data_IF_940399416837
#
_entry.id   IF_940399416837
#
_cell.length_a   1.000
_cell.length_b   1.000
_cell.length_c   1.000
_cell.angle_alpha   90.00
_cell.angle_beta   90.00
_cell.angle_gamma   90.00
#
_symmetry.space_group_name_H-M   'P 1'
#
loop_
_entity.id
_entity.type
_entity.pdbx_description
1 polymer ?
#
# COMPACT_ATOMS: atom_id res chain seq x y z
N UNK A 1 17.07 -11.00 -13.31
CA UNK A 1 16.66 -12.20 -13.65
C UNK A 1 15.04 -11.50 -13.89
N UNK A 2 14.21 -12.06 -14.94
CA UNK A 2 13.31 -11.80 -15.01
C UNK A 2 11.91 -12.79 -14.19
N UNK A 3 12.68 -13.84 -14.54
CA UNK A 3 12.08 -15.04 -13.61
C UNK A 3 11.69 -15.07 -12.28
N UNK A 4 12.74 -13.76 -11.38
CA UNK A 4 13.25 -14.18 -9.65
C UNK A 4 12.23 -12.95 -9.95
N UNK A 5 12.08 -11.81 -10.62
CA UNK A 5 11.04 -10.62 -10.57
C UNK A 5 9.39 -11.42 -10.32
N UNK A 6 9.07 -12.10 -10.65
CA UNK A 6 7.79 -12.56 -11.42
C UNK A 6 7.31 -13.52 -10.57
N UNK A 7 8.36 -14.38 -10.03
CA UNK A 7 8.47 -15.14 -8.86
C UNK A 7 8.39 -14.54 -7.69
N UNK A 8 8.58 -13.54 -7.59
CA UNK A 8 8.71 -12.58 -6.25
C UNK A 8 7.17 -11.85 -6.46
N UNK A 9 6.73 -11.13 -7.60
CA UNK A 9 5.59 -10.53 -7.71
C UNK A 9 4.84 -11.86 -6.94
N UNK A 10 4.44 -12.65 -8.07
CA UNK A 10 3.52 -13.48 -7.33
C UNK A 10 3.22 -13.92 -5.85
N UNK A 11 4.50 -13.94 -5.29
CA UNK A 11 4.47 -14.33 -3.69
C UNK A 11 4.04 -13.34 -2.81
N UNK A 12 4.47 -11.56 -3.46
CA UNK A 12 3.70 -10.94 -2.85
C UNK A 12 2.29 -10.51 -2.82
N UNK A 13 1.93 -10.79 -4.26
CA UNK A 13 0.38 -11.20 -4.60
C UNK A 13 -0.51 -11.84 -3.54
N UNK A 14 0.15 -13.09 -4.11
CA UNK A 14 -0.45 -14.35 -3.01
C UNK A 14 -0.87 -14.28 -1.42
N UNK A 15 0.70 -13.64 -1.15
CA UNK A 15 0.26 -13.25 0.38
C UNK A 15 -0.03 -12.00 0.87
N UNK A 16 -0.44 -11.05 0.45
CA UNK A 16 -1.04 -9.97 0.42
C UNK A 16 -2.50 -9.80 0.19
N UNK A 17 -3.20 -11.24 -0.34
CA UNK A 17 -4.44 -10.97 -0.54
C UNK A 17 -5.46 -11.75 0.84
N UNK A 18 -4.50 -12.73 1.34
CA UNK A 18 -5.06 -12.73 2.67
C UNK A 18 -6.50 -14.29 2.72
N UNK A 19 -5.75 -14.77 3.86
CA UNK A 19 -6.48 -16.25 3.99
C UNK A 19 -7.75 -16.44 3.75
N UNK A 20 -9.07 -15.51 4.33
CA UNK A 20 -10.32 -15.72 3.95
C UNK A 20 -10.59 -15.58 2.49
N UNK A 21 -10.12 -14.80 1.71
CA UNK A 21 -9.90 -14.82 -0.17
C UNK A 21 -9.26 -16.09 -0.68
N UNK A 22 -8.29 -16.62 -0.13
CA UNK A 22 -7.75 -17.86 -0.43
C UNK A 22 -9.10 -18.83 -0.53
N UNK A 23 -9.50 -18.99 1.22
CA UNK A 23 -10.57 -19.76 1.31
C UNK A 23 -11.91 -19.62 0.30
N UNK A 24 -12.40 -18.49 -0.02
CA UNK A 24 -13.40 -18.10 -1.15
C UNK A 24 -13.16 -18.77 -2.43
N UNK A 25 -11.33 -18.41 -3.14
CA UNK A 25 -11.11 -19.22 -4.16
C UNK A 25 -11.22 -20.71 -4.44
N UNK A 26 -10.81 -21.12 -3.31
CA UNK A 26 -10.89 -22.59 -3.24
C UNK A 26 -12.24 -23.31 -3.26
N UNK A 27 -13.09 -22.22 -2.58
CA UNK A 27 -14.37 -23.13 -2.66
C UNK A 27 -15.51 -22.62 -3.81
N UNK A 28 -15.08 -21.32 -4.01
CA UNK A 28 -16.07 -21.11 -5.27
C UNK A 28 -15.25 -20.74 -6.64
N UNK A 29 -14.08 -21.59 -6.96
CA UNK A 29 -12.91 -21.34 -7.86
C UNK A 29 -13.82 -19.85 -8.80
N UNK A 30 -13.58 -20.31 -10.32
CA UNK A 30 -13.78 -18.46 -10.73
C UNK A 30 -15.07 -17.88 -10.93
N UNK A 31 -15.80 -18.83 -9.86
CA UNK A 31 -17.67 -18.36 -9.60
C UNK A 31 -17.71 -16.80 -8.67
N UNK A 32 -17.25 -15.54 -8.99
CA UNK A 32 -16.67 -14.43 -8.64
C UNK A 32 -17.83 -14.09 -7.60
N UNK A 33 -19.40 -13.94 -8.62
CA UNK A 33 -20.44 -13.58 -7.63
C UNK A 33 -20.48 -14.26 -6.28
N UNK A 34 -20.17 -15.86 -6.27
CA UNK A 34 -20.75 -16.36 -4.95
C UNK A 34 -19.76 -15.60 -3.98
N UNK A 35 -18.84 -14.98 -4.65
CA UNK A 35 -17.52 -14.83 -3.09
C UNK A 35 -18.17 -14.25 -2.13
N UNK A 36 -17.80 -13.69 -0.72
CA UNK A 36 -17.84 -12.71 0.37
C UNK A 36 -17.78 -11.75 -0.53
N UNK A 37 -18.22 -10.36 0.42
CA UNK A 37 -18.26 -9.55 -0.44
C UNK A 37 -16.73 -8.35 0.23
N UNK A 38 -16.32 -8.64 0.96
CA UNK A 38 -14.86 -8.76 1.12
C UNK A 38 -13.89 -9.23 0.63
N UNK A 39 -13.83 -10.52 -0.05
CA UNK A 39 -12.90 -10.70 -1.00
C UNK A 39 -13.23 -10.37 -2.17
N UNK A 40 -14.31 -9.80 -2.60
CA UNK A 40 -14.63 -8.83 -4.20
C UNK A 40 -13.97 -8.11 -4.30
N UNK A 41 -14.02 -7.22 -2.75
CA UNK A 41 -13.30 -5.35 -2.50
C UNK A 41 -11.85 -5.88 -2.21
N UNK A 42 -11.85 -6.68 -2.23
CA UNK A 42 -10.54 -7.17 -2.10
C UNK A 42 -9.56 -7.56 -3.55
N UNK A 43 -9.80 -8.12 -3.77
CA UNK A 43 -9.38 -8.45 -5.39
C UNK A 43 -9.69 -7.38 -6.40
N UNK A 44 -10.68 -6.39 -6.33
CA UNK A 44 -10.71 -5.52 -7.59
C UNK A 44 -10.01 -4.70 -6.93
N UNK A 45 -9.75 -4.12 -5.85
CA UNK A 45 -8.49 -3.11 -5.25
C UNK A 45 -7.00 -3.83 -5.49
N UNK A 46 -7.19 -4.50 -5.07
CA UNK A 46 -5.77 -5.37 -5.76
C UNK A 46 -5.72 -5.03 -6.98
N UNK A 47 -6.27 -5.59 -8.16
CA UNK A 47 -6.37 -5.29 -9.50
C UNK A 47 -5.89 -3.64 -9.37
N UNK A 48 -6.52 -2.90 -8.86
CA UNK A 48 -6.62 -1.25 -9.40
C UNK A 48 -5.26 -0.48 -9.15
N UNK A 49 -5.06 -1.35 -7.54
CA UNK A 49 -3.61 -0.95 -6.96
C UNK A 49 -2.02 -1.61 -7.91
N UNK A 50 -2.45 -2.58 -8.73
CA UNK A 50 -1.32 -3.00 -9.47
C UNK A 50 -1.50 -2.72 -10.53
N UNK A 51 -2.57 -2.13 -11.68
CA UNK A 51 -2.46 -1.48 -12.90
C UNK A 51 -2.41 -0.27 -13.04
N UNK A 52 -3.37 0.28 -12.34
CA UNK A 52 -3.00 1.91 -12.32
C UNK A 52 -1.54 2.50 -11.88
N UNK A 53 -0.61 2.87 -10.82
CA UNK A 53 0.73 2.70 -10.96
C UNK A 53 1.46 2.20 -11.90
N UNK A 54 1.18 0.68 -12.50
CA UNK A 54 2.06 -0.04 -13.31
C UNK A 54 1.89 0.94 -14.67
N UNK A 55 1.08 1.13 -14.88
CA UNK A 55 0.29 2.22 -16.52
C UNK A 55 1.20 3.32 -16.55
N UNK A 56 0.92 4.45 -14.91
CA UNK A 56 2.06 5.40 -14.50
C UNK A 56 3.50 4.99 -14.64
N UNK A 57 3.36 4.30 -13.95
CA UNK A 57 5.57 3.83 -14.11
C UNK A 57 6.22 3.52 -15.84
N UNK A 58 5.19 3.05 -16.48
CA UNK A 58 5.38 2.74 -17.67
C UNK A 58 5.38 3.85 -18.43
N UNK A 59 4.38 4.84 -18.32
CA UNK A 59 4.95 5.81 -19.67
C UNK A 59 5.64 7.06 -18.85
N UNK A 60 5.82 7.03 -17.55
CA UNK A 60 6.01 8.64 -17.11
C UNK A 60 7.93 8.05 -16.51
N UNK A 61 7.99 6.97 -16.15
CA UNK A 61 9.48 6.25 -15.19
C UNK A 61 10.21 5.87 -15.99
N UNK A 62 9.60 4.44 -16.98
CA UNK A 62 10.99 3.69 -17.67
C UNK A 62 10.66 3.90 -19.12
N UNK A 63 10.36 5.10 -19.74
CA UNK A 63 10.42 5.16 -20.71
C UNK A 63 11.34 5.29 -21.57
N UNK A 64 12.63 5.09 -21.27
CA UNK A 64 13.74 4.68 -21.66
C UNK A 64 14.39 3.72 -21.87
N UNK A 65 13.33 2.43 -20.81
CA UNK A 65 14.15 1.23 -20.67
C UNK A 65 13.16 0.38 -22.30
N UNK A 66 13.98 -0.60 -22.84
CA UNK A 66 13.75 -1.54 -23.37
C UNK A 66 12.00 -2.15 -23.08
N UNK A 67 11.25 -2.46 -24.48
CA UNK A 67 9.52 -2.77 -23.82
C UNK A 67 9.86 -4.32 -23.25
N UNK A 68 10.20 -4.67 -22.79
CA UNK A 68 10.20 -5.98 -22.11
C UNK A 68 10.66 -5.78 -20.60
N UNK A 69 11.73 -5.30 -20.50
CA UNK A 69 12.32 -4.76 -19.19
C UNK A 69 11.12 -3.88 -18.91
N UNK A 70 10.84 -2.86 -19.66
CA UNK A 70 9.81 -1.61 -19.08
C UNK A 70 8.68 -2.60 -18.53
N UNK A 71 8.02 -3.54 -18.74
CA UNK A 71 6.59 -3.98 -19.10
C UNK A 71 7.07 -4.73 -17.18
N UNK A 72 7.88 -5.05 -17.47
CA UNK A 72 8.26 -6.41 -15.83
C UNK A 72 8.41 -5.36 -14.63
N UNK A 73 9.76 -4.08 -14.73
CA UNK A 73 9.72 -3.20 -14.21
C UNK A 73 9.04 -2.29 -13.24
N UNK A 74 7.82 -1.81 -14.41
CA UNK A 74 6.86 -1.37 -14.03
C UNK A 74 5.56 -1.72 -13.06
N UNK A 75 5.90 -3.42 -13.57
CA UNK A 75 4.69 -4.08 -12.55
C UNK A 75 5.48 -4.32 -11.31
N UNK A 76 6.69 -4.54 -11.40
CA UNK A 76 7.02 -4.92 -10.44
C UNK A 76 7.14 -3.69 -8.78
N UNK A 77 7.52 -2.57 -9.65
CA UNK A 77 7.48 -1.25 -8.74
C UNK A 77 6.16 -0.81 -8.78
N UNK A 78 5.36 -1.64 -8.93
CA UNK A 78 3.74 -1.50 -8.45
C UNK A 78 3.10 -2.56 -7.07
N UNK A 79 4.07 -3.57 -7.51
CA UNK A 79 3.67 -4.52 -6.21
C UNK A 79 4.44 -4.75 -5.50
N UNK A 80 5.65 -3.75 -5.31
CA UNK A 80 7.07 -4.09 -4.26
C UNK A 80 6.43 -3.44 -2.99
N UNK A 81 5.69 -1.60 -3.30
CA UNK A 81 5.39 -1.20 -2.52
C UNK A 81 4.08 -1.65 -1.30
N UNK A 82 3.54 -2.90 -1.57
CA UNK A 82 2.18 -3.23 -0.96
C UNK A 82 3.44 -4.36 0.28
N UNK A 83 3.83 -3.50 1.11
CA UNK A 83 4.58 -4.07 2.15
C UNK A 83 5.90 -5.27 1.68
N UNK A 84 6.00 -5.47 0.77
CA UNK A 84 7.28 -6.37 0.32
C UNK A 84 8.95 -5.72 0.28
N UNK A 85 8.87 -4.25 -0.03
CA UNK A 85 10.18 -3.97 0.29
C UNK A 85 11.40 -4.30 -0.89
N UNK A 86 10.83 -5.25 -1.81
CA UNK A 86 12.24 -5.74 -2.89
C UNK A 86 12.65 -4.26 -3.67
N UNK A 87 13.41 -4.03 -3.89
CA UNK A 87 14.35 -3.16 -4.95
C UNK A 87 15.10 -3.77 -5.80
N UNK A 88 14.28 -3.42 -7.15
CA UNK A 88 15.27 -3.65 -8.27
C UNK A 88 15.20 -2.53 -9.30
N UNK A 89 15.61 -1.31 -8.52
CA UNK A 89 15.60 0.01 -9.67
C UNK A 89 15.95 1.17 -8.33
N UNK A 90 16.82 1.55 -8.79
CA UNK A 90 17.43 2.83 -7.72
C UNK A 90 16.10 4.07 -7.89
N UNK A 91 15.34 4.15 -6.73
CA UNK A 91 13.99 4.98 -6.29
C UNK A 91 15.00 6.02 -6.13
N UNK A 92 16.07 6.90 -5.61
CA UNK A 92 16.17 8.15 -5.63
C UNK A 92 16.07 9.07 -6.84
N UNK A 93 16.23 7.92 -8.45
CA UNK A 93 16.30 8.72 -9.97
C UNK A 93 14.49 8.80 -9.83
N UNK A 94 13.86 8.39 -9.32
CA UNK A 94 12.69 8.74 -9.87
C UNK A 94 12.30 9.72 -9.84
N UNK A 95 11.48 10.99 -10.59
CA UNK A 95 10.60 11.74 -10.40
C UNK A 95 10.54 12.36 -8.94
N UNK A 96 9.84 13.54 -8.58
CA UNK A 96 9.47 13.96 -7.04
C UNK A 96 7.92 12.95 -7.44
N UNK A 97 6.84 13.08 -8.93
CA UNK A 97 5.82 12.19 -8.76
C UNK A 97 5.93 10.80 -8.87
N UNK A 98 6.68 10.00 -9.03
CA UNK A 98 7.09 8.55 -9.14
C UNK A 98 7.37 8.10 -7.60
N UNK A 99 8.30 8.88 -6.77
CA UNK A 99 8.38 8.95 -5.50
C UNK A 99 7.16 9.15 -4.65
N UNK A 100 6.27 10.27 -5.11
CA UNK A 100 4.82 10.37 -4.54
C UNK A 100 4.05 8.96 -4.55
N UNK A 101 3.90 9.03 -5.88
CA UNK A 101 3.32 7.69 -6.23
C UNK A 101 3.54 6.35 -5.46
N UNK A 102 4.30 6.20 -5.40
CA UNK A 102 5.12 5.22 -4.70
C UNK A 102 5.05 4.94 -2.93
N UNK A 103 5.02 6.62 -2.47
CA UNK A 103 4.58 6.63 -1.08
C UNK A 103 3.10 6.56 -0.93
N UNK A 104 2.57 7.09 -1.75
CA UNK A 104 1.08 6.50 -1.63
C UNK A 104 0.48 5.13 -1.67
N UNK A 105 1.11 4.20 -2.30
CA UNK A 105 1.35 3.01 -2.47
C UNK A 105 1.67 2.07 -1.41
N UNK A 106 2.71 2.69 -0.14
CA UNK A 106 3.38 2.11 0.55
C UNK A 106 2.05 2.23 1.52
N UNK A 107 1.64 3.35 1.27
CA UNK A 107 0.21 3.29 3.06
C UNK A 107 -0.73 3.13 2.79
N UNK A 108 -1.02 2.42 1.55
CA UNK A 108 -1.98 1.40 1.34
C UNK A 108 -1.50 -0.34 1.08
N UNK A 109 -1.85 -1.34 2.19
CA UNK A 109 -0.92 -2.29 2.48
C UNK A 109 -1.76 -3.28 2.04
N UNK A 110 -1.61 -4.49 2.43
CA UNK A 110 -2.37 -5.85 2.00
C UNK A 110 -4.14 -5.63 2.71
N UNK A 111 -4.18 -6.91 2.40
CA UNK A 111 -5.64 -7.62 3.29
C UNK A 111 -5.78 -7.91 4.06
N UNK A 112 -6.74 -7.55 5.45
CA UNK A 112 -7.06 -7.97 6.44
C UNK A 112 -6.60 -9.63 6.40
N UNK A 113 -6.38 -10.03 7.55
CA UNK A 113 -5.41 -11.85 7.64
C UNK A 113 -4.44 -12.22 6.76
N UNK A 114 -3.57 -10.90 6.26
CA UNK A 114 -2.62 -11.38 5.03
C UNK A 114 -1.02 -11.23 5.89
N UNK A 115 -0.49 -11.39 5.02
CA UNK A 115 1.11 -11.24 5.25
C UNK A 115 1.66 -9.80 5.31
N UNK A 116 0.95 -8.87 5.26
CA UNK A 116 1.24 -7.49 5.36
C UNK A 116 0.63 -6.63 6.03
N UNK A 117 1.58 -5.94 6.52
CA UNK A 117 1.41 -4.82 7.58
C UNK A 117 0.67 -3.61 6.99
N UNK A 118 0.49 -2.06 7.55
CA UNK A 118 -0.09 -1.33 6.93
C UNK A 118 -1.30 -0.74 7.14
N UNK A 119 -2.05 -0.17 6.61
CA UNK A 119 -3.17 0.29 6.34
C UNK A 119 -3.93 -0.76 5.78
N UNK A 120 -4.72 -0.97 5.92
CA UNK A 120 -5.71 -2.43 5.55
C UNK A 120 -6.37 -1.96 3.65
N UNK A 121 -6.19 -2.43 3.19
CA UNK A 121 -6.71 -2.23 1.69
C UNK A 121 -8.17 -2.13 1.74
N UNK A 122 -9.45 -3.15 2.86
CA UNK A 122 -10.30 -2.45 3.08
C UNK A 122 -10.79 -1.52 3.73
N UNK A 123 -10.02 -0.42 4.55
CA UNK A 123 -10.17 0.80 5.00
C UNK A 123 -10.03 1.41 4.13
N UNK A 124 -9.32 1.76 3.17
CA UNK A 124 -8.97 2.66 2.05
C UNK A 124 -10.47 2.49 0.99
N UNK A 125 -10.56 1.31 1.19
CA UNK A 125 -12.02 0.90 -0.35
C UNK A 125 -13.33 1.80 0.82
N UNK A 126 -13.23 1.47 1.74
CA UNK A 126 -14.71 1.63 2.95
C UNK A 126 -14.94 3.45 2.65
N UNK A 127 -13.86 3.85 2.94
CA UNK A 127 -13.61 5.63 3.48
C UNK A 127 -13.91 6.17 1.13
N UNK A 128 -13.09 5.74 0.26
CA UNK A 128 -13.16 6.14 -0.91
C UNK A 128 -14.74 5.55 -1.27
N UNK A 129 -15.60 4.21 -1.04
CA UNK A 129 -16.57 4.30 -1.75
C UNK A 129 -17.83 5.07 -0.61
N UNK A 130 -18.02 5.51 0.84
CA UNK A 130 -18.15 6.44 1.84
C UNK A 130 -18.52 7.95 1.36
N UNK A 131 -17.04 8.24 0.62
CA UNK A 131 -16.90 9.93 -0.25
C UNK A 131 -17.26 9.35 -1.67
N UNK A 132 -17.62 8.43 -2.13
CA UNK A 132 -17.98 8.55 -3.42
C UNK A 132 -19.80 8.35 -3.61
N UNK A 133 -20.43 7.91 -2.12
CA UNK A 133 -21.66 7.95 -1.81
C UNK A 133 -22.38 9.17 -1.14
N UNK A 134 -21.76 9.72 -0.34
CA UNK A 134 -21.42 11.45 -0.03
C UNK A 134 -21.63 12.27 -1.22
N UNK A 135 -20.46 12.21 -2.60
CA UNK A 135 -20.54 12.73 -3.79
C UNK A 135 -21.74 12.46 -4.64
N UNK A 136 -22.48 11.09 -4.61
CA UNK A 136 -23.39 10.69 -5.09
C UNK A 136 -24.94 11.07 -4.59
N UNK A 137 -24.82 11.96 -3.50
CA UNK A 137 -25.64 11.98 -2.51
C UNK A 137 -26.61 11.10 -2.27
N UNK A 138 -26.15 9.69 -1.70
CA UNK A 138 -26.33 8.28 -1.40
C UNK A 138 -26.81 8.58 0.04
N UNK A 139 -27.79 8.00 0.41
CA UNK A 139 -28.03 8.20 1.98
C UNK A 139 -27.27 6.96 2.48
N UNK A 140 -26.86 6.13 1.80
CA UNK A 140 -26.10 4.81 2.80
C UNK A 140 -24.81 4.67 1.80
N UNK A 141 -23.44 4.34 2.17
CA UNK A 141 -22.76 3.52 1.56
C UNK A 141 -22.57 1.82 1.27
N UNK A 142 -22.88 1.80 0.22
CA UNK A 142 -22.92 0.36 -0.65
C UNK A 142 -21.76 -0.53 -0.96
N UNK A 143 -21.61 -1.44 -0.99
CA UNK A 143 -20.34 -2.63 -1.48
C UNK A 143 -21.08 -3.54 -2.36
N UNK A 144 -21.04 -3.89 -3.56
CA UNK A 144 -21.64 -4.90 -4.61
C UNK A 144 -22.80 -5.08 -3.69
N UNK A 145 -23.76 -4.02 -3.87
CA UNK A 145 -25.22 -4.36 -3.18
C UNK A 145 -25.67 -4.32 -1.70
N UNK A 146 -24.83 -4.61 -1.14
CA UNK A 146 -24.61 -4.81 0.37
C UNK A 146 -24.41 -3.27 1.32
N UNK A 147 -24.95 -3.52 2.29
CA UNK A 147 -24.82 -1.94 2.93
C UNK A 147 -23.72 -2.26 3.66
N UNK A 148 -22.44 -1.12 4.01
CA UNK A 148 -21.67 -0.46 5.48
C UNK A 148 -22.42 -0.05 6.42
N UNK A 149 -22.31 -0.94 7.38
CA UNK A 149 -22.23 -0.27 8.75
C UNK A 149 -21.66 1.17 8.77
N UNK A 150 -22.92 2.41 9.25
CA UNK A 150 -21.91 3.69 9.82
C UNK A 150 -21.23 3.36 10.84
N UNK A 151 -20.97 3.01 11.95
CA UNK A 151 -19.83 2.11 12.70
C UNK A 151 -18.88 2.00 11.95
N UNK A 152 -18.79 1.22 10.78
CA UNK A 152 -17.58 0.75 10.46
C UNK A 152 -16.98 1.90 9.59
N UNK A 153 -17.56 2.59 9.01
CA UNK A 153 -17.21 4.04 8.40
C UNK A 153 -16.56 4.81 9.29
N UNK A 154 -17.05 4.85 10.50
CA UNK A 154 -16.62 5.92 11.44
C UNK A 154 -15.03 5.43 12.28
N UNK A 155 -15.19 4.08 12.28
CA UNK A 155 -13.74 3.23 12.58
C UNK A 155 -12.83 3.32 11.43
N UNK A 156 -12.95 2.99 10.32
CA UNK A 156 -11.92 3.12 9.37
C UNK A 156 -11.36 4.80 8.61
N UNK A 157 -12.68 5.91 9.24
CA UNK A 157 -12.27 6.98 9.36
C UNK A 157 -10.75 7.18 10.49
N UNK A 158 -11.21 6.71 11.50
CA UNK A 158 -10.39 7.26 12.98
C UNK A 158 -9.29 6.24 12.16
N UNK A 159 -9.10 4.89 12.19
CA UNK A 159 -7.65 4.42 11.52
C UNK A 159 -6.73 4.91 10.50
N UNK A 160 -7.50 5.39 9.34
CA UNK A 160 -7.13 6.77 8.53
C UNK A 160 -6.18 7.99 9.08
N UNK A 161 -7.20 8.80 9.77
CA UNK A 161 -7.10 10.01 10.25
C UNK A 161 -5.45 9.27 11.27
N UNK A 162 -5.62 8.71 12.53
CA UNK A 162 -4.72 8.37 13.62
C UNK A 162 -3.46 8.08 12.08
N UNK A 163 -3.43 6.84 11.28
CA UNK A 163 -2.41 6.47 10.47
C UNK A 163 -1.66 7.89 10.13
N UNK A 164 -2.32 8.77 9.08
CA UNK A 164 -2.22 9.61 8.18
C UNK A 164 -1.32 11.18 9.54
N UNK A 165 -1.58 11.47 10.61
CA UNK A 165 -1.32 11.96 11.57
C UNK A 165 -0.02 11.46 11.80
N UNK A 166 0.59 10.26 12.33
CA UNK A 166 1.40 9.65 12.58
C UNK A 166 2.62 9.39 11.26
N UNK A 167 2.12 9.70 9.68
CA UNK A 167 2.93 9.60 9.09
C UNK A 167 3.49 10.88 8.36
N UNK A 168 2.72 12.24 8.85
CA UNK A 168 3.03 13.30 8.48
C UNK A 168 3.57 13.68 9.49
N UNK A 169 3.48 13.65 10.96
CA UNK A 169 4.04 14.38 12.03
C UNK A 169 5.49 13.38 12.25
N UNK A 170 5.69 12.24 11.93
CA UNK A 170 6.81 11.77 11.95
C UNK A 170 7.85 12.19 11.09
N UNK A 171 7.38 12.59 9.83
CA UNK A 171 7.96 12.46 8.46
C UNK A 171 8.58 14.25 8.49
N UNK A 172 7.75 15.11 9.19
CA UNK A 172 8.10 16.58 9.45
C UNK A 172 9.06 16.61 10.47
N UNK A 173 9.06 15.72 11.74
CA UNK A 173 9.91 15.79 12.80
C UNK A 173 11.56 15.45 12.40
N UNK A 174 11.42 14.25 11.56
CA UNK A 174 12.34 13.51 10.81
C UNK A 174 13.05 14.94 9.90
N UNK A 175 12.30 15.50 9.02
CA UNK A 175 12.94 16.43 7.90
C UNK A 175 13.40 17.11 9.37
N UNK A 176 12.79 17.94 9.79
CA UNK A 176 13.60 19.17 10.80
C UNK A 176 14.59 19.01 11.68
N UNK A 177 14.70 17.34 11.85
CA UNK A 177 16.11 17.29 12.89
C UNK A 177 17.28 16.84 11.93
N UNK A 178 16.81 16.14 11.14
CA UNK A 178 18.35 15.66 10.08
C UNK A 178 18.38 16.64 8.28
N UNK A 179 17.84 17.95 9.02
CA UNK A 179 17.67 18.61 7.75
C UNK A 179 17.59 18.15 6.24
N UNK A 180 16.76 17.16 6.26
CA UNK A 180 16.88 16.73 4.91
C UNK A 180 15.24 16.85 3.75
N UNK A 181 15.11 16.72 2.80
CA UNK A 181 13.87 17.16 2.09
C UNK A 181 12.80 16.45 2.73
N UNK A 182 11.49 17.06 2.72
CA UNK A 182 10.05 16.89 3.77
C UNK A 182 10.11 15.60 2.65
N UNK A 183 10.08 15.13 1.09
CA UNK A 183 9.37 14.11 0.45
C UNK A 183 10.60 13.06 0.66
N UNK A 184 11.71 13.17 1.03
CA UNK A 184 12.48 11.77 1.47
C UNK A 184 12.05 11.45 2.92
N UNK A 185 11.72 12.66 3.95
CA UNK A 185 11.69 12.15 5.02
C UNK A 185 10.18 11.61 5.67
N UNK A 186 9.04 11.86 4.30
CA UNK A 186 7.84 11.22 4.54
C UNK A 186 7.99 9.52 3.87
N UNK A 187 8.84 9.57 2.49
CA UNK A 187 9.41 8.29 2.00
C UNK A 187 9.51 7.48 3.39
N UNK A 188 10.50 7.71 4.13
CA UNK A 188 11.18 6.97 5.08
C UNK A 188 9.80 6.06 6.11
N UNK A 189 9.14 7.70 6.29
CA UNK A 189 7.97 7.34 7.45
C UNK A 189 6.25 6.12 6.76
N UNK A 190 6.51 6.50 5.86
CA UNK A 190 5.82 5.57 4.57
C UNK A 190 6.06 4.43 5.01
N UNK A 191 7.20 4.19 4.29
CA UNK A 191 7.80 2.75 4.45
C UNK A 191 7.76 2.29 6.12
N UNK A 192 8.25 3.07 7.36
CA UNK A 192 8.23 2.50 8.35
C UNK A 192 7.04 2.14 8.78
N UNK A 193 6.06 2.84 8.19
CA UNK A 193 4.44 3.00 9.39
C UNK A 193 3.87 1.95 8.21
N UNK A 194 4.05 1.98 6.88
CA UNK A 194 3.51 0.55 5.83
C UNK A 194 4.23 -0.46 5.91
N UNK A 195 5.58 -0.97 6.67
CA UNK A 195 6.10 -1.72 6.90
C UNK A 195 6.57 -2.38 5.54
N UNK A 196 7.02 -1.77 4.88
CA UNK A 196 7.41 -1.63 3.52
C UNK A 196 8.87 -2.33 3.27
N UNK A 197 9.73 -1.32 3.95
CA UNK A 197 11.26 -1.70 3.71
C UNK A 197 11.91 -0.71 2.05
N UNK A 198 11.25 0.10 1.87
CA UNK A 198 11.55 0.92 0.52
C UNK A 198 12.25 1.67 1.48
N UNK A 199 13.66 2.42 0.50
CA UNK A 199 14.56 3.61 1.32
C UNK A 199 15.02 4.50 0.35
N UNK A 200 14.98 5.79 0.23
CA UNK A 200 16.05 6.86 -0.87
C UNK A 200 17.00 6.79 -0.50
N UNK A 201 17.50 5.69 0.41
CA UNK A 201 19.12 5.61 1.07
C UNK A 201 19.16 6.71 2.13
N UNK A 202 17.95 7.27 3.08
CA UNK A 202 18.69 8.41 3.79
C UNK A 202 18.64 7.29 5.08
N UNK A 203 17.81 6.48 5.25
CA UNK A 203 17.95 5.41 7.04
C UNK A 203 19.08 5.39 7.52
N UNK A 204 19.87 5.06 6.56
CA UNK A 204 21.44 5.05 7.17
C UNK A 204 22.07 5.89 7.52
N UNK A 205 21.70 7.06 7.45
CA UNK A 205 22.53 8.33 8.04
C UNK A 205 21.94 9.12 8.72
N UNK A 206 20.37 9.21 9.39
CA UNK A 206 19.61 9.38 10.15
C UNK A 206 20.28 9.28 11.72
N UNK A 207 20.02 9.91 12.84
CA UNK A 207 20.56 10.23 14.08
C UNK A 207 19.51 9.15 14.90
N UNK A 208 20.20 8.82 16.07
CA UNK A 208 19.06 8.15 16.92
C UNK A 208 17.48 8.34 17.16
N UNK A 209 17.25 9.92 17.11
CA UNK A 209 16.29 9.73 17.55
C UNK A 209 14.90 9.80 16.25
N UNK A 210 15.53 9.73 15.45
CA UNK A 210 15.25 9.79 14.02
C UNK A 210 15.06 8.20 13.76
N UNK A 211 16.02 7.47 14.20
CA UNK A 211 15.86 5.93 13.93
C UNK A 211 14.57 5.19 15.12
N UNK A 212 14.50 6.06 15.91
CA UNK A 212 13.33 5.86 17.37
C UNK A 212 12.15 5.98 16.90
N UNK A 213 12.10 7.09 16.01
CA UNK A 213 10.57 7.31 15.73
C UNK A 213 10.04 6.16 14.65
N UNK A 214 11.48 5.89 14.03
CA UNK A 214 10.43 4.96 12.80
C UNK A 214 10.68 3.71 13.17
N UNK A 215 11.18 3.25 14.67
CA UNK A 215 11.08 1.96 14.97
C UNK A 215 9.31 1.94 15.51
N UNK A 216 9.41 3.11 16.34
CA UNK A 216 8.12 3.75 16.80
C UNK A 216 6.86 2.98 16.14
N UNK A 217 7.11 3.91 14.71
CA UNK A 217 5.85 3.57 13.67
C UNK A 217 5.99 2.30 12.93
N UNK A 218 6.79 1.59 12.82
CA UNK A 218 7.33 0.24 12.67
C UNK A 218 6.28 -0.59 13.45
N UNK A 219 6.36 -0.60 14.48
CA UNK A 219 5.53 -1.26 16.11
C UNK A 219 4.19 -0.87 15.53
N UNK A 220 3.95 0.43 15.58
CA UNK A 220 2.30 1.09 15.23
C UNK A 220 1.62 0.32 14.15
N UNK A 221 2.55 0.29 12.93
CA UNK A 221 2.35 -0.22 11.42
C UNK A 221 2.13 -2.03 11.32
N UNK A 222 2.79 -2.62 12.03
CA UNK A 222 2.32 -4.03 12.78
C UNK A 222 0.52 -3.84 12.99
N UNK A 223 0.01 -3.68 12.48
CA UNK A 223 -1.07 -4.09 13.15
C UNK A 223 -2.07 -5.14 13.51
N UNK A 224 -2.76 -5.50 14.60
CA UNK A 224 -3.57 -6.36 14.85
C UNK A 224 -4.26 -7.63 13.79
N UNK A 225 -4.00 -8.44 13.47
CA UNK A 225 -4.38 -9.14 12.29
C UNK A 225 -3.89 -9.17 11.35
N UNK A 226 -2.46 -8.69 10.59
CA UNK A 226 -1.33 -9.28 10.26
C UNK A 226 -0.58 -9.83 11.10
N UNK A 227 0.14 -10.78 10.41
CA UNK A 227 1.06 -11.96 10.59
C UNK A 227 2.75 -10.93 10.19
N UNK A 228 2.59 -9.80 9.56
CA UNK A 228 3.64 -9.21 9.23
C UNK A 228 4.04 -7.79 10.35
N UNK A 229 3.17 -7.89 11.57
CA UNK A 229 3.62 -7.23 12.38
C UNK A 229 4.95 -8.00 13.39
#
# INVERSE_FOLDING_TARGET
NPFVNIVIMALIIIGGIGFLTWEDIKNNKFHFRKYRMQSKVILSVTVILIVVPAVYFFFFEYFNLPLGERILTSLFQSVTPRTAGFNTTDLSKFSETGQMMTLLLMLTGGAPGSTAGGMKITTVAVLVSSALSVFLRKEKTHFFKRRISDETVKSAATIFLMYIALFIGGGMIISRIENIPLLSSLFETASAIGTVGLSLGVTTGVGIVSQLILIVLMLIGGSPGSTAG
#
